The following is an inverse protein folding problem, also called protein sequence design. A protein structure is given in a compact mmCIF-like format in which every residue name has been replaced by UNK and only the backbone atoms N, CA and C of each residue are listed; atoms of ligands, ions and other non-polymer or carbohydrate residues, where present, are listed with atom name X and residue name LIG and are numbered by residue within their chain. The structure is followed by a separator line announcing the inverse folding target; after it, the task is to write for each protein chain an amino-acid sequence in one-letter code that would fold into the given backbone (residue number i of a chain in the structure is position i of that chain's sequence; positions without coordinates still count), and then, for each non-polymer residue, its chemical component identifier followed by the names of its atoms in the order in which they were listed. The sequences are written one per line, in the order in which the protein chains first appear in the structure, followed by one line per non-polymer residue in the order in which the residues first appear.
data_IF_595263894541
#
_entry.id   IF_595263894541
#
_cell.length_a   1.000
_cell.length_b   1.000
_cell.length_c   1.000
_cell.angle_alpha   90.00
_cell.angle_beta   90.00
_cell.angle_gamma   90.00
#
_symmetry.space_group_name_H-M   'P 1'
#
loop_
_entity.id
_entity.type
_entity.pdbx_description
1 polymer ?
#
# COMPACT_ATOMS: atom_id res chain seq x y z
N UNK A 1 -0.80 1.53 -19.11
CA UNK A 1 -1.31 1.84 -20.67
C UNK A 1 -0.67 3.00 -20.80
N UNK A 2 0.08 3.46 -21.57
CA UNK A 2 0.52 5.20 -21.85
C UNK A 2 -0.76 5.96 -21.91
N UNK A 3 -0.42 7.17 -21.30
CA UNK A 3 -2.08 7.84 -20.77
C UNK A 3 -2.98 7.38 -20.02
N UNK A 4 -3.06 6.40 -19.35
CA UNK A 4 -4.42 5.65 -18.43
C UNK A 4 -3.80 6.71 -16.41
N UNK A 5 -4.44 7.35 -16.19
CA UNK A 5 -4.65 7.34 -14.99
C UNK A 5 -4.37 6.05 -14.33
N UNK A 6 -3.29 5.73 -13.18
CA UNK A 6 -3.44 4.13 -12.65
C UNK A 6 -2.73 4.24 -11.10
N UNK A 7 -2.56 5.50 -10.86
CA UNK A 7 -2.76 5.76 -9.42
C UNK A 7 -3.76 6.50 -8.74
N UNK A 8 -3.92 6.12 -6.90
CA UNK A 8 -5.12 6.83 -6.77
C UNK A 8 -4.51 6.70 -5.36
N UNK A 9 -4.66 7.71 -5.05
CA UNK A 9 -4.59 8.34 -3.18
C UNK A 9 -6.08 8.58 -2.64
N UNK A 10 -6.36 7.83 -1.80
CA UNK A 10 -7.56 8.23 -0.46
C UNK A 10 -6.60 8.64 0.55
N UNK A 11 -7.10 9.96 1.65
CA UNK A 11 -6.29 10.72 2.28
C UNK A 11 -7.66 10.50 3.69
N UNK A 12 -7.46 9.55 4.63
CA UNK A 12 -8.46 9.84 6.00
C UNK A 12 -7.97 10.74 6.96
N UNK A 13 -9.29 11.57 7.28
CA UNK A 13 -9.23 12.36 8.49
C UNK A 13 -8.55 11.96 9.44
N UNK A 14 -8.36 13.20 10.68
CA UNK A 14 -7.62 12.65 11.19
C UNK A 14 -7.63 11.35 12.72
N UNK A 15 -9.19 11.72 13.10
CA UNK A 15 -9.48 11.04 13.56
C UNK A 15 -10.12 9.67 12.87
N UNK A 16 -10.20 9.32 11.87
CA UNK A 16 -10.94 8.10 10.99
C UNK A 16 -10.06 6.72 11.84
N UNK A 17 -11.22 6.38 11.81
CA UNK A 17 -11.00 4.57 12.25
C UNK A 17 -10.63 3.87 11.35
N UNK A 18 -9.76 2.59 11.42
CA UNK A 18 -9.31 2.32 10.21
C UNK A 18 -9.21 1.05 10.50
N UNK A 19 -9.71 0.11 9.44
CA UNK A 19 -10.11 -1.68 9.33
C UNK A 19 -9.76 -2.19 8.08
N UNK A 20 -9.68 -3.15 8.02
CA UNK A 20 -9.09 -4.17 6.34
C UNK A 20 -8.97 -5.49 6.66
N UNK A 21 -9.40 -6.20 5.64
CA UNK A 21 -9.43 -7.18 5.75
C UNK A 21 -8.31 -8.06 4.19
N UNK A 22 -7.54 -8.79 4.41
CA UNK A 22 -6.05 -9.07 3.73
C UNK A 22 -6.23 -10.41 3.24
N UNK A 23 -6.39 -10.88 2.00
CA UNK A 23 -6.08 -12.09 1.36
C UNK A 23 -5.19 -13.21 2.52
N UNK A 24 -5.93 -14.59 2.12
CA UNK A 24 -4.80 -15.32 2.71
C UNK A 24 -4.36 -16.33 2.27
N UNK A 25 -3.92 -15.75 0.75
CA UNK A 25 -2.72 -16.63 -0.34
C UNK A 25 -1.72 -16.80 0.04
N UNK A 26 -0.65 -17.98 0.12
CA UNK A 26 0.32 -17.98 0.41
C UNK A 26 1.26 -17.19 -0.41
N UNK A 27 1.13 -16.68 -1.42
CA UNK A 27 1.81 -15.84 -2.29
C UNK A 27 0.95 -14.62 -2.32
N UNK A 28 1.19 -13.61 -1.19
CA UNK A 28 0.63 -12.74 -0.76
C UNK A 28 1.20 -11.81 -1.56
N UNK A 29 0.94 -10.24 -2.17
CA UNK A 29 2.27 -9.84 -2.91
C UNK A 29 2.72 -8.95 -1.82
N UNK A 30 3.65 -8.02 -2.17
CA UNK A 30 4.47 -7.31 -1.23
C UNK A 30 3.72 -6.37 -0.15
N UNK A 31 2.94 -5.56 -1.13
CA UNK A 31 2.10 -4.36 -0.75
C UNK A 31 0.86 -4.97 0.77
N UNK A 32 0.55 -5.95 0.03
CA UNK A 32 -0.61 -7.03 1.15
C UNK A 32 0.17 -7.10 2.70
N UNK A 33 0.97 -7.45 2.42
CA UNK A 33 2.31 -7.72 3.52
C UNK A 33 2.34 -6.40 4.57
N UNK A 34 2.72 -5.48 3.55
CA UNK A 34 3.09 -3.95 3.89
C UNK A 34 1.87 -3.46 4.54
N UNK A 35 1.08 -3.39 4.27
CA UNK A 35 -0.08 -2.65 4.54
C UNK A 35 -0.71 -3.40 5.84
N UNK A 36 -0.86 -4.67 5.85
CA UNK A 36 -1.02 -5.44 7.29
C UNK A 36 -0.14 -5.04 8.43
N UNK A 37 1.01 -4.81 8.00
CA UNK A 37 1.99 -4.18 9.37
C UNK A 37 1.81 -2.74 10.00
N UNK A 38 1.33 -2.13 9.07
CA UNK A 38 1.03 -0.48 8.85
C UNK A 38 -0.25 -0.30 10.08
N UNK A 39 -1.11 -1.46 9.35
CA UNK A 39 -2.34 -1.13 10.12
C UNK A 39 -2.61 -2.25 11.39
N UNK A 40 -1.53 -2.93 11.94
CA UNK A 40 -1.08 -3.52 13.44
C UNK A 40 -0.28 -2.50 13.98
N UNK A 41 0.18 -1.04 13.23
CA UNK A 41 1.23 -0.69 13.89
C UNK A 41 0.84 0.66 14.29
N UNK A 42 0.03 0.92 13.29
CA UNK A 42 -0.86 2.26 13.90
C UNK A 42 -1.76 2.77 12.69
N UNK A 43 -3.04 4.02 13.04
CA UNK A 43 -4.16 4.52 12.27
C UNK A 43 -3.42 4.60 11.01
N UNK A 44 -3.72 4.10 9.77
CA UNK A 44 -3.38 4.95 8.41
C UNK A 44 -3.93 6.47 8.57
N UNK A 45 -3.12 6.94 7.95
CA UNK A 45 -3.86 8.44 7.38
C UNK A 45 -4.12 8.52 5.62
N UNK A 46 -3.39 7.36 4.98
CA UNK A 46 -3.63 6.88 3.65
C UNK A 46 -3.53 5.90 3.28
N UNK A 47 -4.61 5.58 1.77
CA UNK A 47 -4.24 4.43 1.31
C UNK A 47 -3.70 4.95 -0.27
N UNK A 48 -2.93 4.65 -0.98
CA UNK A 48 -1.82 4.61 -2.04
C UNK A 48 -2.16 3.31 -3.07
N UNK A 49 -2.68 3.40 -4.19
CA UNK A 49 -3.48 1.88 -4.81
C UNK A 49 -2.69 2.37 -6.13
N UNK A 50 -1.98 1.62 -6.93
CA UNK A 50 -1.76 1.45 -8.37
C UNK A 50 -2.49 -0.03 -9.11
N UNK A 51 -2.27 0.27 -10.65
CA UNK A 51 -3.10 -0.50 -11.17
C UNK A 51 -2.29 -0.97 -12.59
N UNK A 52 -2.25 -1.90 -12.58
CA UNK A 52 -1.61 -2.90 -14.25
C UNK A 52 0.04 -2.93 -13.32
N UNK A 53 -0.12 -2.71 -12.32
CA UNK A 53 1.51 -3.57 -11.56
C UNK A 53 0.65 -4.81 -10.28
N UNK A 54 0.43 -5.58 -9.61
CA UNK A 54 -0.02 -5.77 -8.61
C UNK A 54 1.25 -5.86 -7.53
N UNK A 55 2.82 -6.11 -7.96
CA UNK A 55 3.91 -6.44 -7.24
C UNK A 55 3.93 -7.68 -6.54
N UNK A 56 3.60 -8.64 -7.07
CA UNK A 56 3.34 -9.94 -6.55
C UNK A 56 4.33 -10.88 -7.28
N UNK A 57 4.63 -11.46 -6.37
CA UNK A 57 5.88 -12.79 -6.91
C UNK A 57 7.20 -11.91 -7.07
N UNK A 58 7.66 -10.49 -6.77
CA UNK A 58 9.21 -9.77 -7.07
C UNK A 58 9.99 -9.74 -6.07
N UNK A 59 9.84 -10.23 -5.00
CA UNK A 59 10.63 -10.75 -3.78
C UNK A 59 10.86 -9.31 -2.98
N UNK A 60 12.40 -9.25 -2.38
CA UNK A 60 13.20 -8.51 -1.63
C UNK A 60 12.60 -7.00 -2.26
N UNK A 61 13.07 -6.80 -3.85
CA UNK A 61 13.22 -5.83 -4.72
C UNK A 61 11.86 -5.36 -4.54
N UNK A 62 10.33 -5.93 -4.63
CA UNK A 62 8.83 -5.03 -4.54
C UNK A 62 8.52 -5.44 -3.24
N UNK A 63 9.37 -5.74 -1.91
CA UNK A 63 9.21 -5.13 -0.83
C UNK A 63 9.51 -3.91 -0.31
N UNK A 64 10.70 -4.04 -0.77
CA UNK A 64 11.71 -2.24 -0.39
C UNK A 64 10.75 -1.42 -1.71
N UNK A 65 10.40 -1.83 -2.59
CA UNK A 65 9.85 -0.31 -3.38
C UNK A 65 8.32 -0.25 -3.06
N UNK A 66 7.59 -1.23 -2.32
CA UNK A 66 6.24 -1.27 -1.49
C UNK A 66 6.76 -0.13 -0.23
N UNK A 67 7.80 -0.72 0.40
CA UNK A 67 8.35 0.52 2.16
C UNK A 67 8.42 2.18 1.11
N UNK A 68 9.40 2.16 0.06
CA UNK A 68 9.22 3.51 -0.79
C UNK A 68 8.54 4.28 -0.99
N UNK A 69 7.58 3.37 -1.35
CA UNK A 69 6.21 3.98 -1.97
C UNK A 69 5.62 4.72 -0.41
N UNK A 70 5.28 4.16 0.47
CA UNK A 70 4.68 4.67 1.35
C UNK A 70 5.54 5.86 2.00
N UNK A 71 6.78 5.27 2.54
CA UNK A 71 7.59 6.69 2.70
C UNK A 71 8.06 7.86 2.10
N UNK A 72 7.68 7.83 0.77
CA UNK A 72 7.70 8.83 0.07
C UNK A 72 6.24 9.50 -0.04
N UNK A 73 5.04 8.69 0.34
CA UNK A 73 3.82 9.88 0.25
C UNK A 73 4.07 9.94 1.62
N UNK A 74 4.35 9.23 2.67
CA UNK A 74 4.45 9.69 4.20
C UNK A 74 5.10 11.68 4.19
N UNK A 75 6.30 11.03 3.67
CA UNK A 75 7.14 12.53 3.34
C UNK A 75 6.11 13.80 3.07
N UNK A 76 5.09 13.42 2.63
CA UNK A 76 4.07 14.82 1.63
C UNK A 76 2.98 14.88 2.83
N UNK A 77 2.67 14.12 3.29
CA UNK A 77 1.88 14.40 4.41
C UNK A 77 1.73 14.93 5.33
#
# INVERSE_FOLDING_TARGET
KAGRRDLVLFEFGEQATTAAVFTRNAFCAAPVILARRHLQAARPRALLINTGNANAGTGSTGESDARRCCASLAALL
#
